data_IF_768545468632
#
_entry.id   IF_768545468632
#
_cell.length_a   1.000
_cell.length_b   1.000
_cell.length_c   1.000
_cell.angle_alpha   90.00
_cell.angle_beta   90.00
_cell.angle_gamma   90.00
#
_symmetry.space_group_name_H-M   'P 1'
#
loop_
_entity.id
_entity.type
_entity.pdbx_description
1 polymer ?
#
# COMPACT_ATOMS: atom_id res chain seq x y z
N UNK A 1 -8.99 -0.45 -4.82
CA UNK A 1 -9.10 1.15 -4.99
C UNK A 1 -8.34 1.47 -3.67
N UNK A 2 -7.73 2.35 -3.39
CA UNK A 2 -7.79 2.56 -1.61
C UNK A 2 -8.72 3.40 -0.94
N UNK A 3 -8.81 2.97 0.44
CA UNK A 3 -10.36 4.00 1.14
C UNK A 3 -10.20 4.75 1.87
N UNK A 4 -9.97 5.82 1.38
CA UNK A 4 -9.87 6.33 3.14
C UNK A 4 -11.53 6.80 3.77
N UNK A 5 -10.88 7.00 5.16
CA UNK A 5 -12.25 7.06 6.30
C UNK A 5 -11.77 8.29 6.54
N UNK A 6 -11.95 9.52 6.30
CA UNK A 6 -11.78 10.54 7.13
C UNK A 6 -12.68 11.04 8.68
N UNK A 7 -11.71 11.16 9.25
CA UNK A 7 -12.55 11.57 11.21
C UNK A 7 -12.29 13.20 10.92
N UNK A 8 -13.34 13.86 11.28
CA UNK A 8 -12.70 15.21 12.06
C UNK A 8 -11.85 15.69 12.55
N UNK A 9 -11.03 16.47 12.23
CA UNK A 9 -9.75 17.08 12.88
C UNK A 9 -8.78 16.53 12.77
N UNK A 10 -8.75 15.14 11.78
CA UNK A 10 -7.48 13.66 12.11
C UNK A 10 -7.01 13.81 10.50
N UNK A 11 -5.90 13.69 10.33
CA UNK A 11 -5.48 13.49 9.31
C UNK A 11 -5.43 12.11 8.40
N UNK A 12 -6.24 12.05 6.98
CA UNK A 12 -7.29 10.85 6.95
C UNK A 12 -5.44 9.86 6.92
N UNK A 13 -6.08 8.73 7.03
CA UNK A 13 -5.14 7.91 6.29
C UNK A 13 -5.82 6.12 6.07
N UNK A 14 -5.12 5.34 5.52
CA UNK A 14 -5.47 4.22 4.80
C UNK A 14 -4.57 2.68 4.69
N UNK A 15 -5.16 2.07 4.81
CA UNK A 15 -4.25 0.51 5.18
C UNK A 15 -4.19 -0.25 3.32
N UNK A 16 -3.37 -0.09 2.65
CA UNK A 16 -3.49 -1.74 2.15
C UNK A 16 -2.64 -2.76 2.29
N UNK A 17 -3.15 -3.59 2.59
CA UNK A 17 -2.83 -5.03 2.32
C UNK A 17 -2.35 -5.99 1.35
N UNK A 18 -1.16 -6.24 1.49
CA UNK A 18 -0.50 -6.92 0.44
C UNK A 18 -0.66 -8.28 0.72
N UNK A 19 -1.03 -9.41 0.06
CA UNK A 19 -0.77 -10.79 0.70
C UNK A 19 -0.50 -11.61 -0.37
N UNK A 20 0.61 -12.23 -0.20
CA UNK A 20 1.62 -12.82 -1.21
C UNK A 20 1.23 -14.46 -0.81
N UNK A 21 0.38 -15.18 -1.67
CA UNK A 21 -0.42 -16.22 -1.49
C UNK A 21 0.36 -17.48 -2.42
N UNK A 22 1.71 -16.90 -2.56
CA UNK A 22 2.62 -17.69 -3.36
C UNK A 22 4.02 -18.76 -3.06
N UNK A 23 4.26 -19.60 -3.51
CA UNK A 23 5.19 -20.30 -2.78
C UNK A 23 7.02 -19.41 -2.71
N UNK A 24 6.73 -18.54 -3.24
CA UNK A 24 8.34 -17.99 -2.77
C UNK A 24 8.08 -16.22 -2.66
N UNK A 25 9.15 -16.22 -1.94
CA UNK A 25 9.10 -14.53 -1.70
C UNK A 25 8.84 -13.44 -2.46
N UNK A 26 8.34 -12.59 -2.38
CA UNK A 26 8.09 -11.32 -3.43
C UNK A 26 8.85 -9.80 -2.88
N UNK A 27 9.25 -9.06 -3.70
CA UNK A 27 9.63 -7.61 -3.48
C UNK A 27 8.12 -6.76 -3.91
N UNK A 28 7.84 -6.10 -3.21
CA UNK A 28 6.91 -4.82 -3.64
C UNK A 28 7.24 -3.82 -3.56
N UNK A 29 6.81 -2.19 -4.46
CA UNK A 29 7.15 -1.20 -4.28
C UNK A 29 5.93 0.03 -4.60
N UNK A 30 5.47 0.26 -3.86
CA UNK A 30 4.38 1.63 -3.97
C UNK A 30 4.63 3.01 -4.42
N UNK A 31 4.09 3.07 -5.93
CA UNK A 31 4.29 4.82 -6.06
C UNK A 31 2.79 5.61 -6.03
N UNK A 32 3.19 7.10 -5.82
CA UNK A 32 2.14 7.82 -6.27
C UNK A 32 2.30 8.87 -7.48
N UNK A 33 0.78 9.15 -8.27
CA UNK A 33 0.96 10.45 -8.75
C UNK A 33 1.17 11.76 -8.12
N UNK A 34 1.34 12.00 -6.72
CA UNK A 34 1.44 12.90 -5.67
C UNK A 34 2.24 12.70 -4.70
N UNK A 35 3.32 12.46 -4.88
CA UNK A 35 4.44 12.34 -4.01
C UNK A 35 4.28 13.14 -2.56
N UNK A 36 4.24 14.33 -2.88
CA UNK A 36 3.96 15.60 -1.87
C UNK A 36 2.77 15.40 -1.08
N UNK A 37 1.78 14.87 -1.15
CA UNK A 37 0.47 14.88 -0.65
C UNK A 37 0.39 13.64 0.05
N UNK A 38 1.04 12.48 -0.31
CA UNK A 38 1.07 11.30 0.39
C UNK A 38 2.73 10.67 0.95
N UNK A 39 2.00 10.37 2.18
CA UNK A 39 2.74 9.36 3.26
C UNK A 39 2.76 8.00 2.95
N UNK A 40 3.89 7.53 2.00
CA UNK A 40 3.68 5.60 2.60
C UNK A 40 4.35 5.07 2.76
N UNK A 41 4.21 4.39 3.82
CA UNK A 41 5.46 3.47 4.81
C UNK A 41 4.73 2.01 5.26
N UNK A 42 5.62 0.85 4.65
CA UNK A 42 6.53 0.84 4.07
C UNK A 42 6.26 1.11 2.60
N UNK A 43 7.11 2.22 2.03
CA UNK A 43 6.55 2.28 0.55
C UNK A 43 7.59 1.14 -0.40
N UNK A 44 8.76 0.36 0.00
CA UNK A 44 9.25 -0.69 -0.76
C UNK A 44 9.05 -1.76 0.44
N UNK A 45 9.48 -3.05 0.34
CA UNK A 45 9.78 -4.13 1.10
C UNK A 45 9.75 -5.15 0.54
N UNK A 46 9.70 -6.69 1.17
CA UNK A 46 9.76 -8.37 0.97
C UNK A 46 9.07 -8.48 1.70
N UNK A 47 8.23 -9.72 1.27
CA UNK A 47 6.85 -10.50 1.59
C UNK A 47 7.02 -11.63 1.53
N UNK A 48 7.19 -12.25 2.27
CA UNK A 48 7.48 -13.77 2.80
C UNK A 48 6.74 -14.35 1.73
N UNK A 49 7.09 -15.69 1.65
CA UNK A 49 6.05 -17.34 1.27
C UNK A 49 4.60 -16.88 2.16
N UNK A 50 3.65 -17.00 1.59
CA UNK A 50 2.78 -17.25 2.85
C UNK A 50 2.24 -16.14 3.28
N UNK A 51 3.13 -14.88 3.74
CA UNK A 51 2.60 -13.96 4.18
C UNK A 51 2.41 -12.68 4.03
N UNK A 52 1.86 -11.70 4.47
CA UNK A 52 1.50 -10.05 3.99
C UNK A 52 1.89 -9.33 4.66
N UNK A 53 1.81 -8.37 4.16
CA UNK A 53 2.46 -6.64 4.49
C UNK A 53 1.47 -5.45 4.80
N UNK A 54 1.00 -4.45 5.81
CA UNK A 54 0.59 -3.54 6.12
C UNK A 54 0.96 -2.74 5.52
N UNK A 55 0.67 -1.69 4.33
CA UNK A 55 0.97 -0.71 4.12
C UNK A 55 0.35 0.75 4.20
N UNK A 56 1.01 1.34 5.33
CA UNK A 56 -0.33 2.86 5.60
C UNK A 56 0.33 3.96 4.42
N UNK A 57 -0.56 4.48 4.19
CA UNK A 57 -1.27 5.44 3.28
C UNK A 57 -1.62 6.51 3.99
N UNK A 58 -0.99 7.68 4.09
CA UNK A 58 -1.04 8.79 4.90
C UNK A 58 -1.23 10.05 4.33
N UNK A 59 -2.29 11.40 4.00
CA UNK A 59 -2.27 12.43 4.18
C UNK A 59 -1.03 13.26 4.50
N UNK A 60 -0.18 13.82 4.12
CA UNK A 60 0.78 14.74 4.64
C UNK A 60 0.32 16.18 4.57
N UNK A 61 -1.34 16.79 4.68
CA UNK A 61 -2.17 17.95 5.39
C UNK A 61 -3.09 17.10 5.28
N UNK A 62 -4.12 18.44 6.20
CA UNK A 62 -5.32 17.88 6.33
C UNK A 62 -6.38 18.17 4.85
N UNK A 63 -7.71 17.80 4.93
CA UNK A 63 -8.44 18.07 3.83
C UNK A 63 -9.32 19.31 4.10
N UNK A 64 -9.31 20.27 3.38
CA UNK A 64 -9.38 21.67 3.96
C UNK A 64 -10.83 22.11 3.12
N UNK A 65 -11.62 20.98 2.58
CA UNK A 65 -12.49 21.57 1.94
C UNK A 65 -13.12 20.62 1.03
N UNK A 66 -14.79 20.63 0.22
CA UNK A 66 -14.84 19.83 -0.72
C UNK A 66 -14.35 19.42 -1.95
N UNK A 67 -13.81 20.63 -2.30
CA UNK A 67 -12.95 20.38 -3.70
C UNK A 67 -11.28 19.63 -3.45
N UNK A 68 -11.16 19.65 -2.63
CA UNK A 68 -9.59 18.91 -1.98
C UNK A 68 -10.51 17.15 -2.03
N UNK A 69 -11.57 17.21 -1.66
CA UNK A 69 -12.09 15.94 -1.49
C UNK A 69 -12.49 15.09 -3.48
N UNK A 70 -12.77 15.98 -3.88
CA UNK A 70 -13.22 15.72 -5.53
C UNK A 70 -11.55 15.62 -6.02
N UNK A 71 -11.10 16.31 -5.89
CA UNK A 71 -9.39 16.74 -5.92
C UNK A 71 -8.52 15.12 -5.89
N UNK A 72 -8.84 14.16 -4.71
CA UNK A 72 -7.94 13.19 -4.16
C UNK A 72 -8.77 12.15 -4.61
N UNK A 73 -9.97 11.84 -5.23
CA UNK A 73 -10.87 10.69 -6.36
C UNK A 73 -9.65 10.81 -7.31
N UNK A 74 -9.16 11.67 -7.81
CA UNK A 74 -7.81 11.90 -9.02
C UNK A 74 -6.85 11.12 -9.19
N UNK A 75 -6.41 11.08 -8.22
CA UNK A 75 -5.37 10.53 -7.23
C UNK A 75 -4.54 8.88 -7.91
N UNK A 76 -3.84 8.43 -7.78
CA UNK A 76 -3.83 7.36 -8.23
C UNK A 76 -1.90 6.92 -7.65
N UNK A 77 -2.57 5.46 -7.08
CA UNK A 77 -1.25 4.72 -6.71
C UNK A 77 -0.88 3.27 -7.51
N UNK A 78 0.73 2.75 -7.72
CA UNK A 78 1.11 1.81 -8.31
C UNK A 78 1.29 1.14 -7.61
N UNK A 79 0.93 -0.22 -7.62
CA UNK A 79 1.67 -0.83 -6.67
C UNK A 79 2.55 -1.86 -7.54
N UNK A 80 3.58 -2.16 -7.78
CA UNK A 80 4.54 -3.14 -8.05
C UNK A 80 4.85 -4.28 -7.10
N UNK A 81 5.07 -5.46 -7.60
CA UNK A 81 5.60 -6.43 -7.54
C UNK A 81 6.20 -7.36 -8.54
N UNK A 82 7.20 -8.05 -7.76
CA UNK A 82 7.98 -9.10 -8.60
C UNK A 82 8.69 -10.16 -7.58
N UNK A 83 9.54 -11.41 -8.22
CA UNK A 83 9.81 -12.21 -7.31
C UNK A 83 11.31 -11.65 -6.92
N UNK A 84 10.97 -12.30 -5.32
CA UNK A 84 12.68 -11.60 -5.12
C UNK A 84 13.62 -12.19 -5.53
N UNK A 85 14.90 -11.64 -5.58
CA UNK A 85 16.16 -12.41 -5.98
C UNK A 85 16.10 -13.46 -4.75
N UNK A 86 17.40 -14.42 -5.57
CA UNK A 86 17.61 -15.65 -4.38
C UNK A 86 18.35 -15.28 -2.92
N UNK A 87 19.25 -14.18 -3.54
CA UNK A 87 19.83 -13.74 -2.55
C UNK A 87 18.79 -13.29 -0.85
N UNK A 88 17.33 -12.74 -1.01
CA UNK A 88 16.60 -12.58 -0.47
C UNK A 88 16.22 -13.32 0.61
N UNK A 89 16.26 -14.95 -0.19
CA UNK A 89 16.01 -16.01 1.09
C UNK A 89 16.70 -16.18 1.77
N UNK A 90 18.23 -16.31 1.97
CA UNK A 90 19.08 -16.38 2.39
C UNK A 90 19.38 -14.95 3.33
N UNK A 91 19.06 -14.40 3.34
CA UNK A 91 18.98 -12.81 4.01
C UNK A 91 18.37 -12.61 5.51
N UNK A 92 18.47 -14.21 6.36
CA UNK A 92 17.62 -14.20 7.35
C UNK A 92 18.66 -13.83 8.85
N UNK A 93 19.80 -13.94 8.54
CA UNK A 93 20.63 -12.68 9.36
C UNK A 93 21.25 -11.29 8.48
N UNK A 94 20.58 -10.99 7.51
CA UNK A 94 21.41 -9.57 6.99
C UNK A 94 20.27 -8.82 8.20
N UNK A 95 21.20 -7.03 8.41
CA UNK A 95 20.57 -6.34 8.61
C UNK A 95 19.53 -5.33 8.30
N UNK A 96 18.66 -4.46 8.35
CA UNK A 96 17.60 -4.03 7.78
C UNK A 96 18.28 -2.58 6.74
N UNK A 97 19.19 -1.74 6.97
CA UNK A 97 19.74 -1.27 6.26
C UNK A 97 20.35 -2.21 5.19
N UNK A 98 20.87 -3.16 5.27
CA UNK A 98 21.35 -3.82 3.96
C UNK A 98 20.66 -4.26 2.81
N UNK A 99 19.28 -5.37 3.73
CA UNK A 99 18.38 -5.19 3.08
C UNK A 99 17.40 -4.48 2.07
N UNK A 100 17.46 -2.89 2.66
CA UNK A 100 16.88 -1.72 1.98
C UNK A 100 17.71 -1.61 0.76
N UNK A 101 19.38 -1.67 1.05
CA UNK A 101 20.42 -1.44 0.00
C UNK A 101 19.89 -2.09 -1.13
N UNK A 102 20.21 -3.77 -1.08
CA UNK A 102 19.80 -4.79 -2.09
C UNK A 102 18.56 -4.49 -2.80
N UNK A 103 17.80 -4.23 -2.20
CA UNK A 103 16.03 -4.07 -2.19
C UNK A 103 16.24 -3.34 -3.93
N UNK A 104 17.07 -1.96 -3.22
CA UNK A 104 16.94 -0.30 -4.13
C UNK A 104 17.29 -0.96 -5.36
N UNK A 105 19.28 -2.13 -5.31
CA UNK A 105 20.01 -2.31 -6.32
C UNK A 105 19.09 -3.31 -6.94
N UNK A 106 17.97 -3.87 -6.70
CA UNK A 106 17.56 -4.82 -7.23
C UNK A 106 16.37 -4.65 -8.28
N UNK A 107 15.88 -3.40 -7.58
CA UNK A 107 14.63 -3.06 -8.44
C UNK A 107 15.45 -2.14 -9.88
N UNK A 108 16.82 -2.07 -10.16
CA UNK A 108 17.27 -1.48 -11.15
C UNK A 108 17.11 -2.31 -12.44
N UNK A 109 17.44 -3.89 -11.90
CA UNK A 109 17.93 -4.77 -12.91
C UNK A 109 16.62 -5.81 -12.88
N UNK A 110 15.63 -5.40 -12.83
CA UNK A 110 14.60 -6.49 -12.86
C UNK A 110 13.54 -5.73 -14.76
N UNK A 111 13.68 -6.65 -15.30
CA UNK A 111 13.43 -6.53 -17.07
C UNK A 111 11.42 -6.38 -16.69
N UNK A 112 11.61 -5.34 -17.84
CA UNK A 112 9.72 -5.02 -17.35
C UNK A 112 9.09 -6.07 -17.36
N UNK A 113 8.97 -7.15 -18.34
CA UNK A 113 8.12 -8.34 -17.88
C UNK A 113 8.14 -8.89 -16.77
N UNK A 114 8.70 -9.03 -15.57
CA UNK A 114 8.68 -9.39 -14.99
C UNK A 114 8.48 -8.86 -13.31
N UNK A 115 7.53 -7.32 -14.28
CA UNK A 115 7.46 -6.50 -13.02
C UNK A 115 5.36 -6.49 -13.38
N UNK A 116 5.09 -7.41 -12.36
CA UNK A 116 3.69 -7.08 -11.82
C UNK A 116 2.85 -5.61 -11.43
N UNK A 117 2.02 -5.23 -11.89
CA UNK A 117 1.47 -3.65 -11.92
C UNK A 117 0.33 -3.33 -11.58
N UNK A 118 -0.35 -3.07 -10.66
CA UNK A 118 -1.73 -2.63 -10.21
C UNK A 118 -1.85 -0.99 -9.56
N UNK A 119 -2.56 -0.93 -10.59
CA UNK A 119 -3.31 0.82 -10.76
C UNK A 119 -4.10 0.68 -9.76
N UNK A 120 -4.29 1.61 -8.68
CA UNK A 120 -5.29 1.74 -7.59
C UNK A 120 -5.68 2.99 -7.57
N UNK A 121 -7.09 3.78 -7.53
CA UNK A 121 -7.75 4.91 -7.23
C UNK A 121 -7.95 4.82 -5.94
N UNK A 122 -7.64 6.34 -5.33
CA UNK A 122 -8.25 6.39 -4.17
C UNK A 122 -9.74 7.22 -4.47
N UNK A 123 -10.66 6.43 -3.25
CA UNK A 123 -11.83 6.14 -3.36
C UNK A 123 -12.11 6.94 -1.88
N UNK A 124 -13.24 7.95 -1.35
CA UNK A 124 -13.54 8.00 0.00
C UNK A 124 -15.09 7.29 0.06
N UNK A 125 -14.91 6.74 1.28
CA UNK A 125 -15.97 6.23 2.11
C UNK A 125 -16.65 7.21 3.06
N UNK A 126 -17.57 7.48 3.03
CA UNK A 126 -18.80 8.65 4.32
C UNK A 126 -18.77 7.29 5.45
N UNK A 127 -18.92 7.72 6.62
CA UNK A 127 -18.83 6.65 8.10
C UNK A 127 -20.59 5.99 7.80
N UNK A 128 -21.40 6.36 7.31
CA UNK A 128 -22.59 6.10 6.65
C UNK A 128 -22.77 4.91 6.02
N UNK A 129 -21.55 4.35 5.45
CA UNK A 129 -21.22 3.13 4.86
C UNK A 129 -21.24 1.77 5.55
N UNK A 130 -21.33 1.96 6.95
CA UNK A 130 -21.25 0.77 7.86
C UNK A 130 -22.85 0.61 7.90
N UNK A 131 -22.91 -0.38 7.23
CA UNK A 131 -24.47 -1.39 7.25
C UNK A 131 -24.30 -1.41 8.90
N UNK A 132 -24.72 -1.24 9.54
CA UNK A 132 -25.70 -1.49 10.86
C UNK A 132 -26.01 -3.04 10.86
N UNK A 133 -25.28 -4.13 11.31
CA UNK A 133 -26.15 -5.53 11.20
C UNK A 133 -27.53 -5.42 11.83
N UNK A 134 -28.45 -5.58 10.84
CA UNK A 134 -29.80 -5.32 11.19
C UNK A 134 -30.14 -6.34 12.50
N UNK A 135 -30.72 -5.43 13.32
CA UNK A 135 -31.16 -6.37 14.79
C UNK A 135 -31.41 -7.85 14.05
N UNK A 136 -31.33 -8.46 14.44
CA UNK A 136 -31.61 -9.93 14.24
C UNK A 136 -32.84 -10.39 15.50
N UNK A 137 -34.19 -9.61 15.11
CA UNK A 137 -35.35 -10.26 15.84
C UNK A 137 -35.29 -11.59 15.92
N UNK A 138 -35.55 -11.89 17.34
CA UNK A 138 -35.11 -13.26 17.72
C UNK A 138 -36.25 -13.56 19.27
N UNK A 139 -37.60 -13.78 18.98
CA UNK A 139 -37.93 -13.91 20.04
C UNK A 139 -39.76 -13.07 20.64
#
# INVERSE_FOLDING_TARGET
HIVFRPRENERPSANLRLINKGDVPIMFKVKTTKPHRYLVRPSQGLIGHNNEVSVAVLFTQALDGPDEDDAVANDKFLVQLTRAPAHFEQGANMDGREIMQQLIAAWNDIDRKDKYEFKLRVAKRKDDDIATPAPTSSA
#
